data_IF_564536082288
#
_entry.id   IF_564536082288
#
_cell.length_a   1.000
_cell.length_b   1.000
_cell.length_c   1.000
_cell.angle_alpha   90.00
_cell.angle_beta   90.00
_cell.angle_gamma   90.00
#
_symmetry.space_group_name_H-M   'P 1'
#
loop_
_entity.id
_entity.type
_entity.pdbx_description
1 polymer ?
#
# COMPACT_ATOMS: atom_id res chain seq x y z
N UNK A 1 2.73 -18.14 -5.11
CA UNK A 1 1.79 -17.88 -4.43
C UNK A 1 1.19 -16.40 -3.46
N UNK A 2 0.20 -15.97 -3.30
CA UNK A 2 0.07 -14.63 -2.98
C UNK A 2 0.33 -14.96 -0.85
N UNK A 3 0.58 -14.14 -0.60
CA UNK A 3 1.08 -14.23 1.14
C UNK A 3 -0.27 -13.86 1.43
N UNK A 4 -0.12 -15.16 2.66
CA UNK A 4 -1.35 -14.49 3.71
C UNK A 4 -1.22 -13.29 4.73
N UNK A 5 -2.42 -12.82 4.61
CA UNK A 5 -2.09 -11.18 5.14
C UNK A 5 -1.52 -11.44 6.54
N UNK A 6 -1.40 -12.22 7.66
CA UNK A 6 -1.00 -12.49 8.67
C UNK A 6 0.74 -12.47 8.29
N UNK A 7 1.05 -13.40 7.47
CA UNK A 7 2.51 -13.21 6.78
C UNK A 7 3.30 -11.88 6.66
N UNK A 8 2.07 -11.12 5.50
CA UNK A 8 3.15 -9.68 5.38
C UNK A 8 3.19 -8.66 6.57
N UNK A 9 2.20 -9.31 7.43
CA UNK A 9 2.46 -8.57 8.90
C UNK A 9 3.98 -8.61 9.49
N UNK A 10 4.32 -9.88 9.74
CA UNK A 10 5.07 -10.66 9.80
C UNK A 10 6.55 -9.95 9.25
N UNK A 11 6.31 -9.76 8.19
CA UNK A 11 7.58 -9.95 7.55
C UNK A 11 7.20 -8.11 7.83
N UNK A 12 6.87 -7.37 7.65
CA UNK A 12 6.83 -5.94 7.83
C UNK A 12 7.39 -5.41 8.92
N UNK A 13 7.32 -6.66 10.60
CA UNK A 13 7.62 -6.14 11.94
C UNK A 13 9.18 -6.67 11.85
N UNK A 14 9.35 -7.33 10.48
CA UNK A 14 11.17 -7.83 10.53
C UNK A 14 12.00 -7.28 9.61
N UNK A 15 11.27 -6.02 9.08
CA UNK A 15 12.00 -5.31 8.22
C UNK A 15 12.16 -3.76 9.16
N UNK A 16 13.43 -3.33 8.49
CA UNK A 16 13.90 -1.77 8.86
C UNK A 16 12.70 -0.48 8.77
N UNK A 17 12.05 -0.20 10.03
CA UNK A 17 11.02 0.22 9.55
C UNK A 17 11.15 2.28 9.55
N UNK A 18 10.72 3.24 8.66
CA UNK A 18 11.09 4.40 8.18
C UNK A 18 9.52 5.36 9.09
N UNK A 19 10.44 6.45 9.64
CA UNK A 19 9.62 7.34 9.90
C UNK A 19 9.24 9.25 9.04
N UNK A 20 8.31 8.47 8.36
CA UNK A 20 8.13 10.01 7.84
C UNK A 20 6.82 10.88 8.08
N UNK A 21 6.96 12.00 7.70
CA UNK A 21 5.82 12.85 7.93
C UNK A 21 4.94 12.96 6.32
N UNK A 22 3.88 13.28 6.35
CA UNK A 22 3.05 12.88 4.97
C UNK A 22 2.25 13.81 5.29
N UNK A 23 1.59 14.51 3.99
CA UNK A 23 0.44 15.60 4.51
C UNK A 23 -1.20 14.89 3.65
N UNK A 24 -1.53 15.24 3.82
CA UNK A 24 -3.15 14.51 2.74
C UNK A 24 -2.81 14.15 1.65
N UNK A 25 -2.32 15.04 0.86
CA UNK A 25 -1.99 15.02 -0.55
C UNK A 25 -0.35 14.10 -1.01
N UNK A 26 0.29 14.19 -0.24
CA UNK A 26 1.12 12.85 0.21
C UNK A 26 0.44 11.80 0.02
N UNK A 27 -0.53 11.36 0.51
CA UNK A 27 -1.08 10.40 0.80
C UNK A 27 -1.95 9.50 0.07
N UNK A 28 -2.95 10.51 -0.40
CA UNK A 28 -3.80 10.51 -1.92
C UNK A 28 -2.67 10.18 -2.92
N UNK A 29 -1.56 11.02 -3.03
CA UNK A 29 -1.04 10.90 -4.48
C UNK A 29 -0.37 9.56 -3.90
N UNK A 30 0.03 8.59 -3.19
CA UNK A 30 0.29 7.55 -3.03
C UNK A 30 -0.61 6.48 -3.13
N UNK A 31 -1.57 6.64 -2.78
CA UNK A 31 -2.82 5.65 -2.93
C UNK A 31 -3.19 6.15 -4.38
N UNK A 32 -3.45 6.49 -5.21
CA UNK A 32 -3.72 6.90 -6.74
C UNK A 32 -2.21 6.37 -7.35
N UNK A 33 -0.91 6.31 -6.87
CA UNK A 33 -0.10 5.45 -7.95
C UNK A 33 -0.09 3.97 -7.25
N UNK A 34 -0.55 3.71 -6.21
CA UNK A 34 -0.49 2.42 -5.92
C UNK A 34 -1.65 1.62 -6.66
N UNK A 35 -2.73 2.64 -6.35
CA UNK A 35 -3.82 1.93 -7.22
C UNK A 35 -3.71 1.75 -8.71
N UNK A 36 -3.02 2.55 -9.38
CA UNK A 36 -2.49 3.07 -10.72
C UNK A 36 -1.96 1.47 -11.23
N UNK A 37 -0.80 1.26 -10.39
CA UNK A 37 0.01 0.19 -10.39
C UNK A 37 -0.67 -1.39 -10.42
N UNK A 38 -1.44 -1.45 -9.42
CA UNK A 38 -2.30 -2.40 -9.39
C UNK A 38 -3.01 -2.44 -10.38
N UNK A 39 -3.73 -1.55 -10.68
CA UNK A 39 -4.77 -1.88 -12.02
C UNK A 39 -4.45 -2.21 -13.54
N UNK A 40 -2.78 -1.77 -13.53
CA UNK A 40 -2.15 -1.60 -14.77
C UNK A 40 -0.96 -2.73 -14.76
N UNK A 41 -1.05 -3.47 -13.65
CA UNK A 41 0.16 -4.78 -13.42
C UNK A 41 -0.07 -5.73 -14.63
N UNK A 42 1.06 -6.09 -15.10
CA UNK A 42 1.05 -7.19 -16.81
C UNK A 42 0.65 -8.82 -15.43
N UNK A 43 0.20 -9.44 -16.35
CA UNK A 43 -0.04 -10.92 -15.82
C UNK A 43 1.30 -11.49 -14.98
N UNK A 44 0.73 -12.03 -13.70
CA UNK A 44 1.94 -12.70 -13.35
C UNK A 44 3.48 -13.58 -13.95
N UNK A 45 2.49 -14.23 -15.28
CA UNK A 45 3.97 -15.11 -16.05
C UNK A 45 4.57 -13.84 -16.74
N UNK A 46 4.37 -12.45 -16.91
CA UNK A 46 5.16 -11.99 -17.75
C UNK A 46 5.52 -10.69 -16.55
N UNK A 47 5.67 -10.60 -15.50
CA UNK A 47 5.75 -9.51 -14.40
C UNK A 47 7.65 -9.78 -14.37
N UNK A 48 7.98 -8.92 -14.54
CA UNK A 48 9.80 -8.44 -14.20
C UNK A 48 9.50 -8.71 -12.76
N UNK A 49 11.17 -9.34 -12.71
CA UNK A 49 10.99 -9.64 -10.99
C UNK A 49 10.88 -8.73 -9.85
N UNK A 50 10.89 -7.34 -10.40
CA UNK A 50 10.67 -6.38 -9.27
C UNK A 50 8.72 -5.99 -8.97
N UNK A 51 8.76 -6.78 -9.61
CA UNK A 51 6.85 -6.13 -9.55
C UNK A 51 6.13 -7.73 -9.73
N UNK A 52 6.67 -8.31 -8.64
CA UNK A 52 6.39 -9.79 -8.15
C UNK A 52 5.86 -9.64 -6.61
N UNK A 53 5.33 -8.39 -6.18
CA UNK A 53 4.82 -8.36 -4.88
C UNK A 53 3.61 -8.71 -5.32
N UNK A 54 2.95 -9.54 -3.68
CA UNK A 54 1.19 -10.54 -4.05
C UNK A 54 0.22 -9.07 -3.74
N UNK A 55 -0.59 -9.31 -4.43
CA UNK A 55 -1.95 -8.62 -5.07
C UNK A 55 -2.10 -8.27 -3.35
N UNK A 56 -2.29 -9.04 -2.19
CA UNK A 56 -2.96 -9.30 -0.80
C UNK A 56 -1.85 -7.48 -0.22
N UNK A 57 -0.40 -8.10 -0.92
CA UNK A 57 1.07 -6.62 -0.32
C UNK A 57 -0.23 -5.29 -0.80
N UNK A 58 -0.53 -5.42 -2.42
CA UNK A 58 -1.06 -3.98 -2.85
C UNK A 58 -2.67 -3.46 -1.66
N UNK A 59 -3.05 -4.71 -1.92
CA UNK A 59 -4.68 -4.14 -1.11
C UNK A 59 -4.39 -3.66 0.08
N UNK A 60 -3.40 -4.24 0.48
CA UNK A 60 -3.39 -3.69 2.38
C UNK A 60 -2.45 -2.29 2.18
N UNK A 61 -1.79 -2.03 1.22
CA UNK A 61 -0.43 -0.53 1.67
C UNK A 61 -2.26 0.46 1.23
N UNK A 62 -3.14 0.02 0.10
CA UNK A 62 -4.10 0.73 0.07
C UNK A 62 -5.20 1.30 0.42
N UNK A 63 -5.19 0.15 1.46
CA UNK A 63 -6.12 -0.03 2.43
C UNK A 63 -5.90 0.87 3.80
N UNK A 64 -4.40 0.87 4.51
CA UNK A 64 -3.18 1.99 5.00
C UNK A 64 -3.76 3.35 4.35
N UNK A 65 -3.44 3.59 3.29
CA UNK A 65 -3.25 4.57 3.30
C UNK A 65 -4.95 5.55 2.78
N UNK A 66 -5.97 4.57 2.40
CA UNK A 66 -7.04 4.57 2.96
C UNK A 66 -7.53 5.23 3.82
N UNK A 67 -7.33 4.52 5.07
CA UNK A 67 -7.84 4.82 6.39
C UNK A 67 -6.86 5.82 7.35
N UNK A 68 -5.80 6.38 6.52
CA UNK A 68 -4.98 7.81 7.13
C UNK A 68 -5.82 8.57 6.62
N UNK A 69 -6.36 8.98 4.77
CA UNK A 69 -7.12 9.82 4.47
C UNK A 69 -8.15 10.22 4.91
N UNK A 70 -8.74 9.24 5.72
CA UNK A 70 -10.27 9.14 6.42
C UNK A 70 -10.57 9.68 7.59
N UNK A 71 -8.74 9.25 8.51
CA UNK A 71 -8.53 10.73 9.82
C UNK A 71 -8.34 11.35 9.50
N UNK A 72 -7.93 11.61 8.27
CA UNK A 72 -7.53 13.07 7.80
C UNK A 72 -8.98 14.16 7.94
N UNK A 73 -9.69 13.53 6.92
CA UNK A 73 -10.67 14.32 6.94
C UNK A 73 -11.81 14.53 8.09
N UNK A 74 -11.67 13.60 8.95
CA UNK A 74 -12.24 13.42 10.32
C UNK A 74 -11.83 14.58 11.21
N UNK A 75 -10.60 14.78 11.10
CA UNK A 75 -9.88 15.85 12.04
C UNK A 75 -10.05 17.21 11.45
N UNK A 76 -10.26 17.19 10.03
CA UNK A 76 -11.02 18.59 9.09
C UNK A 76 -12.19 18.76 9.74
N UNK A 77 -12.95 18.04 10.38
CA UNK A 77 -14.52 18.55 10.16
C UNK A 77 -14.67 18.94 11.89
N UNK A 78 -13.72 18.59 12.45
CA UNK A 78 -13.58 19.82 13.92
C UNK A 78 -13.17 20.82 14.06
#
# INVERSE_FOLDING_TARGET
MPKHPNQIKRDRENQPHFMVKLVEEDVRLIYNAVDFYHKNRPKSAHRPQHMQESTEHLKWIKKVMMTMMMESSFQKNK
#
